data_IF_853205612558
#
_entry.id   IF_853205612558
#
_cell.length_a   1.000
_cell.length_b   1.000
_cell.length_c   1.000
_cell.angle_alpha   90.00
_cell.angle_beta   90.00
_cell.angle_gamma   90.00
#
_symmetry.space_group_name_H-M   'P 1'
#
loop_
_entity.id
_entity.type
_entity.pdbx_description
1 polymer ?
#
# COMPACT_ATOMS: atom_id res chain seq x y z
N UNK A 1 -4.55 1.31 -25.67
CA UNK A 1 -4.91 0.21 -24.87
C UNK A 1 -6.26 0.54 -23.75
N UNK A 2 -7.56 0.16 -24.82
CA UNK A 2 -8.99 0.14 -24.09
C UNK A 2 -9.11 -0.87 -23.09
N UNK A 3 -9.21 -0.12 -22.20
CA UNK A 3 -9.60 -0.28 -20.23
C UNK A 3 -11.23 -0.45 -20.30
N UNK A 4 -11.74 -1.75 -20.44
CA UNK A 4 -13.17 -2.55 -20.58
C UNK A 4 -13.48 -1.88 -19.06
N UNK A 5 -14.74 -0.97 -18.69
CA UNK A 5 -15.12 -0.83 -17.58
C UNK A 5 -15.78 -2.14 -17.08
N UNK A 6 -15.16 -2.61 -15.66
CA UNK A 6 -16.38 -3.81 -15.34
C UNK A 6 -17.89 -3.69 -15.13
N UNK A 7 -18.27 -4.19 -15.82
CA UNK A 7 -19.76 -4.49 -15.51
C UNK A 7 -20.66 -5.01 -14.41
N UNK A 8 -21.18 -3.27 -13.85
CA UNK A 8 -22.29 -3.30 -12.77
C UNK A 8 -22.77 -4.50 -12.71
N UNK A 9 -22.78 -6.16 -11.67
CA UNK A 9 -24.09 -6.63 -11.71
C UNK A 9 -24.83 -5.88 -11.28
N UNK A 10 -25.78 -4.96 -11.45
CA UNK A 10 -27.02 -4.87 -11.31
C UNK A 10 -27.97 -5.86 -11.06
N UNK A 11 -28.46 -5.68 -9.13
CA UNK A 11 -29.11 -5.84 -8.98
C UNK A 11 -30.00 -5.69 -8.99
N UNK A 12 -31.12 -5.98 -9.55
CA UNK A 12 -32.35 -5.08 -9.30
C UNK A 12 -32.58 -4.52 -8.17
N UNK A 13 -33.13 -2.99 -8.14
CA UNK A 13 -33.22 -2.18 -7.00
C UNK A 13 -34.93 -2.69 -6.12
N UNK A 14 -34.62 -2.57 -5.08
CA UNK A 14 -35.72 -3.27 -4.07
C UNK A 14 -36.70 -1.71 -4.32
N UNK A 15 -38.18 -2.12 -4.08
CA UNK A 15 -38.97 -0.52 -4.42
C UNK A 15 -38.48 -0.31 -3.32
N UNK A 16 -38.26 1.28 -3.46
CA UNK A 16 -37.86 2.51 -2.68
C UNK A 16 -36.74 2.63 -1.65
N UNK A 17 -35.69 1.81 -2.30
CA UNK A 17 -34.12 2.51 -2.26
C UNK A 17 -34.00 3.71 -2.78
N UNK A 18 -33.39 4.60 -3.03
CA UNK A 18 -32.77 5.56 -3.10
C UNK A 18 -31.63 5.95 -3.17
N UNK A 19 -30.63 5.82 -4.22
CA UNK A 19 -29.59 5.97 -4.23
C UNK A 19 -29.06 7.59 -4.41
N UNK A 20 -27.97 8.27 -2.65
CA UNK A 20 -27.74 9.67 -2.67
C UNK A 20 -25.85 9.91 -3.14
N UNK A 21 -26.01 10.75 -3.42
CA UNK A 21 -24.28 11.04 -3.28
C UNK A 21 -23.35 11.39 -2.69
N UNK A 22 -24.22 12.18 -1.24
CA UNK A 22 -23.72 11.93 -0.43
C UNK A 22 -23.56 12.12 1.21
N UNK A 23 -23.22 11.95 2.25
CA UNK A 23 -23.67 11.47 3.52
C UNK A 23 -22.74 12.00 4.45
N UNK A 24 -23.35 13.29 5.40
CA UNK A 24 -22.66 13.95 6.43
C UNK A 24 -22.52 13.14 7.37
N UNK A 25 -21.13 13.07 8.27
CA UNK A 25 -20.80 11.91 9.16
C UNK A 25 -21.86 12.72 10.38
N UNK A 26 -22.72 11.94 11.24
CA UNK A 26 -23.17 12.98 12.76
C UNK A 26 -22.56 13.37 13.73
N UNK A 27 -22.83 14.46 14.06
CA UNK A 27 -21.87 15.42 15.11
C UNK A 27 -20.79 16.14 14.23
N UNK A 28 -20.34 15.86 13.05
CA UNK A 28 -19.63 16.17 12.38
C UNK A 28 -19.60 17.75 11.14
N UNK A 29 -18.82 18.49 10.45
CA UNK A 29 -19.18 19.13 8.88
C UNK A 29 -18.61 18.27 8.34
N UNK A 30 -18.16 16.63 7.95
CA UNK A 30 -17.30 15.46 7.21
C UNK A 30 -18.19 15.17 6.27
N UNK A 31 -17.95 15.63 5.45
CA UNK A 31 -18.88 14.66 4.16
C UNK A 31 -18.38 13.76 3.47
N UNK A 32 -18.67 12.67 3.63
CA UNK A 32 -18.41 10.85 2.78
C UNK A 32 -19.25 11.14 1.13
N UNK A 33 -17.95 10.55 0.27
CA UNK A 33 -19.43 10.42 -0.92
C UNK A 33 -18.58 9.07 -1.26
N UNK A 34 -19.13 8.37 -2.87
CA UNK A 34 -18.53 6.94 -2.96
C UNK A 34 -17.30 7.30 -3.55
N UNK A 35 -16.35 6.50 -3.90
CA UNK A 35 -14.99 6.41 -3.73
C UNK A 35 -14.19 7.00 -2.80
N UNK A 36 -14.55 7.77 -1.77
CA UNK A 36 -13.54 8.13 -0.46
C UNK A 36 -13.68 6.36 0.64
N UNK A 37 -12.58 7.04 1.29
CA UNK A 37 -12.06 6.01 2.38
C UNK A 37 -12.63 6.42 3.51
N UNK A 38 -13.08 5.48 5.18
CA UNK A 38 -13.65 6.10 6.03
C UNK A 38 -13.06 5.01 6.82
N UNK A 39 -13.12 5.75 7.93
CA UNK A 39 -12.68 4.48 9.55
C UNK A 39 -14.32 4.12 9.88
N UNK A 40 -14.38 2.62 9.93
CA UNK A 40 -15.78 2.63 11.13
C UNK A 40 -15.80 1.68 11.90
N UNK A 41 -16.29 2.18 12.46
CA UNK A 41 -16.74 1.36 14.11
C UNK A 41 -16.36 -0.20 14.08
N UNK A 42 -15.50 -0.63 14.78
CA UNK A 42 -15.25 -1.91 15.09
C UNK A 42 -16.16 -2.73 16.04
N UNK A 43 -16.48 -4.02 15.53
CA UNK A 43 -17.29 -4.97 16.78
C UNK A 43 -17.34 -5.10 17.68
N UNK A 44 -15.26 -5.33 18.18
CA UNK A 44 -14.89 -5.61 19.06
C UNK A 44 -13.93 -4.21 19.73
N UNK A 45 -14.86 -3.99 21.00
CA UNK A 45 -13.69 -2.68 21.99
C UNK A 45 -12.60 -2.72 22.11
N UNK A 46 -11.39 -1.79 21.96
CA UNK A 46 -9.97 -1.91 21.71
C UNK A 46 -9.25 -2.79 20.51
N UNK A 47 -10.13 -2.36 19.36
CA UNK A 47 -9.70 -2.71 18.01
C UNK A 47 -9.41 -1.42 17.64
N UNK A 48 -8.63 -1.56 16.46
CA UNK A 48 -8.42 -0.14 15.82
C UNK A 48 -9.81 -0.20 14.73
N UNK A 49 -10.39 0.87 14.25
CA UNK A 49 -11.03 1.17 13.02
C UNK A 49 -10.63 0.51 12.18
N UNK A 50 -12.08 -0.16 11.26
CA UNK A 50 -12.02 -0.85 10.39
C UNK A 50 -12.01 0.24 9.01
N UNK A 51 -11.00 -0.27 7.65
CA UNK A 51 -10.74 0.60 6.94
C UNK A 51 -11.98 0.28 6.06
N UNK A 52 -12.52 1.06 5.27
CA UNK A 52 -13.10 1.31 4.14
C UNK A 52 -13.31 1.66 3.08
N UNK A 53 -13.45 1.35 1.72
CA UNK A 53 -13.93 2.36 0.85
C UNK A 53 -15.32 2.36 0.57
N UNK A 54 -15.85 3.45 0.36
CA UNK A 54 -17.01 3.38 0.10
C UNK A 54 -18.12 3.43 -1.51
N UNK A 55 -18.24 2.08 -1.85
CA UNK A 55 -18.55 2.16 -3.36
C UNK A 55 -20.73 2.81 -3.43
N UNK A 56 -20.88 2.81 -2.76
CA UNK A 56 -22.46 3.56 -2.71
C UNK A 56 -23.08 3.83 -1.72
N UNK A 57 -23.82 5.05 -1.64
CA UNK A 57 -24.72 5.37 -0.75
C UNK A 57 -26.08 4.72 -1.00
N UNK A 58 -27.06 4.12 -0.01
CA UNK A 58 -28.40 4.44 0.05
C UNK A 58 -29.04 4.97 1.20
N UNK A 59 -30.43 5.16 0.90
CA UNK A 59 -31.31 5.65 1.58
C UNK A 59 -33.05 5.18 1.38
N UNK A 60 -33.37 4.19 3.18
CA UNK A 60 -34.44 3.67 2.80
C UNK A 60 -35.41 4.97 2.59
N UNK A 61 -36.91 4.22 2.65
CA UNK A 61 -37.77 5.37 2.66
C UNK A 61 -37.61 6.02 4.63
N UNK A 62 -37.42 5.35 5.02
CA UNK A 62 -37.73 6.03 6.72
C UNK A 62 -35.93 7.18 6.58
N UNK A 63 -35.65 7.56 5.67
CA UNK A 63 -34.15 8.05 5.59
C UNK A 63 -32.94 7.26 6.47
N UNK A 64 -33.02 6.07 6.90
CA UNK A 64 -31.67 5.37 7.70
C UNK A 64 -30.76 5.08 6.29
N UNK A 65 -29.60 5.69 6.30
CA UNK A 65 -28.64 5.44 5.33
C UNK A 65 -28.23 3.91 5.67
N UNK A 66 -27.49 3.65 4.45
CA UNK A 66 -26.65 2.49 4.33
C UNK A 66 -25.56 2.89 3.54
N UNK A 67 -24.40 2.37 3.35
CA UNK A 67 -23.04 2.38 2.80
C UNK A 67 -22.82 0.68 2.33
N UNK A 68 -22.60 0.46 1.09
CA UNK A 68 -22.08 -0.47 0.54
C UNK A 68 -20.49 -0.15 0.27
N UNK A 69 -19.76 -0.60 1.07
CA UNK A 69 -18.76 -0.81 1.14
C UNK A 69 -17.16 -2.00 0.80
N UNK A 70 -16.53 -1.44 0.26
CA UNK A 70 -14.66 -2.89 0.03
C UNK A 70 -14.30 -2.62 0.99
N UNK A 71 -13.78 -3.53 1.78
CA UNK A 71 -13.31 -3.92 2.97
C UNK A 71 -11.62 -3.73 2.91
N UNK A 72 -10.92 -3.00 3.66
CA UNK A 72 -9.68 -2.94 3.65
C UNK A 72 -8.90 -3.87 4.68
N UNK A 73 -8.32 -4.73 4.54
CA UNK A 73 -7.79 -5.41 5.55
C UNK A 73 -6.83 -5.22 6.23
N UNK A 74 -6.08 -5.15 7.43
CA UNK A 74 -4.97 -4.71 7.85
C UNK A 74 -4.01 -6.36 7.72
N UNK A 75 -2.55 -6.31 7.31
CA UNK A 75 -1.69 -7.13 7.50
C UNK A 75 -1.78 -8.51 9.03
N UNK A 76 -2.32 -7.73 9.68
CA UNK A 76 -2.49 -9.39 10.98
C UNK A 76 -4.17 -9.76 10.27
N UNK A 77 -4.46 -9.16 9.86
CA UNK A 77 -6.46 -9.91 9.32
C UNK A 77 -6.23 -10.38 8.40
N UNK A 78 -5.01 -10.69 7.55
CA UNK A 78 -4.71 -11.67 6.45
C UNK A 78 -4.45 -13.10 6.73
N UNK A 79 -4.59 -13.94 6.10
CA UNK A 79 -4.09 -15.26 6.54
C UNK A 79 -2.52 -15.61 6.47
N UNK A 80 -1.86 -15.06 6.06
CA UNK A 80 -0.72 -14.92 6.04
C UNK A 80 0.28 -13.70 7.58
N UNK A 81 -0.72 -12.80 7.77
CA UNK A 81 -0.03 -12.16 8.89
C UNK A 81 0.81 -11.33 8.58
N UNK A 82 1.07 -10.51 9.43
CA UNK A 82 2.09 -9.40 9.09
C UNK A 82 3.18 -10.13 8.69
N UNK A 83 3.71 -9.14 7.69
CA UNK A 83 5.34 -10.10 7.68
C UNK A 83 6.51 -8.56 7.89
N UNK A 84 7.52 -8.61 7.99
CA UNK A 84 8.51 -7.64 8.18
C UNK A 84 8.52 -6.43 7.10
N UNK A 85 8.78 -6.84 5.70
CA UNK A 85 7.97 -5.90 4.51
C UNK A 85 7.03 -5.37 4.64
N UNK A 86 5.81 -5.31 5.59
CA UNK A 86 4.81 -4.81 6.01
C UNK A 86 4.96 -3.56 6.43
N UNK A 87 4.34 -2.37 5.77
CA UNK A 87 4.80 -0.87 7.27
C UNK A 87 3.15 -0.67 7.61
N UNK A 88 3.65 0.34 9.02
CA UNK A 88 2.81 0.49 9.65
C UNK A 88 0.96 0.97 9.56
N UNK A 89 1.07 1.66 8.42
CA UNK A 89 0.03 2.28 7.91
C UNK A 89 -0.43 1.60 6.66
N UNK A 90 -0.06 0.13 6.28
CA UNK A 90 0.08 -0.70 4.69
C UNK A 90 -1.64 -1.23 5.27
N UNK A 91 -2.20 -1.29 4.42
CA UNK A 91 -3.22 -2.25 3.86
C UNK A 91 -3.81 -2.88 2.64
N UNK A 92 -4.73 -3.76 2.83
CA UNK A 92 -4.89 -4.84 1.17
C UNK A 92 -5.96 -4.54 0.85
N UNK A 93 -6.53 -4.07 -0.06
CA UNK A 93 -8.08 -3.46 -1.20
C UNK A 93 -8.49 -5.23 -1.09
N UNK A 94 -9.42 -5.63 -0.48
CA UNK A 94 -9.77 -7.00 -0.34
C UNK A 94 -10.82 -7.09 -1.72
N UNK A 95 -11.47 -8.21 -1.73
CA UNK A 95 -12.85 -8.99 -2.45
C UNK A 95 -14.01 -9.19 -2.10
N UNK A 96 -13.73 -8.27 -0.58
CA UNK A 96 -14.94 -8.55 0.65
C UNK A 96 -15.79 -6.92 0.75
N UNK A 97 -16.83 -7.33 -0.03
CA UNK A 97 -18.34 -6.09 -0.23
C UNK A 97 -18.99 -6.55 0.92
N UNK A 98 -19.77 -5.61 2.02
CA UNK A 98 -20.65 -5.67 2.86
C UNK A 98 -21.28 -4.43 2.69
N UNK A 99 -22.44 -4.36 3.41
CA UNK A 99 -23.62 -3.57 3.37
C UNK A 99 -23.72 -2.80 5.31
N UNK A 100 -23.10 -1.64 5.24
CA UNK A 100 -23.00 -1.31 6.33
C UNK A 100 -24.09 0.21 6.89
N UNK A 101 -24.51 0.19 8.28
CA UNK A 101 -25.29 1.40 8.72
C UNK A 101 -24.31 2.51 8.20
N UNK A 102 -24.81 4.31 8.13
CA UNK A 102 -23.74 5.21 7.87
C UNK A 102 -23.30 5.52 9.04
N UNK A 103 -24.07 5.06 10.29
CA UNK A 103 -23.64 5.21 11.51
C UNK A 103 -22.80 4.61 11.99
N UNK A 104 -21.86 3.85 11.83
CA UNK A 104 -21.01 2.99 11.98
C UNK A 104 -19.29 3.96 11.33
N UNK A 105 -19.53 5.19 10.31
CA UNK A 105 -18.48 5.43 9.88
C UNK A 105 -18.42 6.66 11.60
N UNK A 106 -16.85 6.81 11.70
CA UNK A 106 -15.78 7.54 12.62
C UNK A 106 -15.94 8.55 12.24
N UNK A 107 -15.17 8.67 10.95
CA UNK A 107 -13.90 9.68 10.48
C UNK A 107 -13.75 9.27 8.49
N UNK A 108 -13.04 9.71 8.44
CA UNK A 108 -12.30 10.14 6.45
C UNK A 108 -11.18 9.80 7.11
N UNK A 109 -10.54 8.91 5.70
CA UNK A 109 -9.41 8.41 6.02
C UNK A 109 -8.73 8.42 4.18
N UNK A 110 -7.44 8.76 4.28
CA UNK A 110 -6.80 8.67 3.10
C UNK A 110 -6.25 7.47 2.48
N UNK A 111 -6.70 6.81 1.78
CA UNK A 111 -5.51 5.45 0.88
C UNK A 111 -5.09 5.57 -0.08
N UNK A 112 -3.45 6.35 0.31
CA UNK A 112 -2.90 6.67 -1.12
C UNK A 112 -2.45 5.19 -1.59
N UNK A 113 -1.81 5.19 -2.58
CA UNK A 113 -0.54 4.58 -3.81
C UNK A 113 0.67 4.63 -3.18
N UNK A 114 1.10 3.72 -3.03
CA UNK A 114 2.28 3.00 -2.69
C UNK A 114 3.01 4.52 -2.98
N UNK A 115 3.36 4.93 -4.10
CA UNK A 115 4.49 5.77 -4.59
C UNK A 115 3.93 7.22 -4.24
N UNK A 116 3.05 7.92 -3.90
CA UNK A 116 2.30 8.95 -3.13
C UNK A 116 2.34 8.88 -1.61
N UNK A 117 2.19 7.75 -1.09
CA UNK A 117 2.49 7.21 0.28
C UNK A 117 3.91 7.93 0.35
N UNK A 118 4.94 7.32 -0.04
CA UNK A 118 6.39 7.47 -0.35
C UNK A 118 7.10 8.87 -0.56
N UNK A 119 6.29 9.92 -0.54
CA UNK A 119 6.33 11.13 -1.29
C UNK A 119 5.82 12.12 -0.50
N UNK A 120 4.82 11.43 1.05
CA UNK A 120 4.40 12.80 1.97
C UNK A 120 5.91 12.91 2.57
N UNK A 121 5.56 14.22 2.80
CA UNK A 121 6.72 14.84 4.00
C UNK A 121 6.28 14.58 5.52
N UNK A 122 5.17 14.20 5.65
CA UNK A 122 4.80 13.93 6.56
C UNK A 122 3.62 12.85 6.87
N UNK A 123 3.56 11.93 7.64
CA UNK A 123 2.53 10.75 7.53
C UNK A 123 1.86 10.98 8.76
N UNK A 124 0.35 11.11 8.36
CA UNK A 124 -0.87 11.70 9.11
C UNK A 124 -1.70 10.13 10.01
N UNK A 125 -2.32 10.59 10.98
CA UNK A 125 -3.27 9.63 11.70
C UNK A 125 -3.62 8.79 10.68
N UNK A 126 -4.51 9.34 9.86
CA UNK A 126 -5.18 9.16 9.03
C UNK A 126 -5.00 8.69 7.56
N UNK A 127 -3.71 8.47 7.75
CA UNK A 127 -2.79 8.16 5.97
C UNK A 127 -2.39 7.26 5.84
N UNK A 128 -3.33 6.44 5.04
CA UNK A 128 -2.79 5.25 4.79
C UNK A 128 -2.35 4.54 3.42
N UNK A 129 -1.52 3.44 3.16
CA UNK A 129 -1.45 3.16 1.91
C UNK A 129 -1.84 1.50 1.23
N UNK A 130 -1.96 1.54 0.02
CA UNK A 130 -2.34 0.18 -0.28
C UNK A 130 -1.59 -0.22 -1.85
N UNK A 131 -0.96 -1.08 -1.48
CA UNK A 131 -0.23 -1.76 -2.77
C UNK A 131 -0.47 -3.33 -3.35
N UNK A 132 -1.24 -3.93 -2.50
CA UNK A 132 -1.71 -5.24 -2.79
C UNK A 132 -3.26 -5.26 -3.42
N UNK A 133 -3.62 -5.71 -3.84
CA UNK A 133 -5.04 -6.48 -3.37
C UNK A 133 -5.36 -7.99 -3.06
N UNK A 134 -6.34 -7.81 -1.78
CA UNK A 134 -5.97 -9.20 -1.22
C UNK A 134 -7.71 -9.79 -1.61
N UNK A 135 -7.22 -11.41 -1.90
CA UNK A 135 -8.52 -12.18 -2.16
C UNK A 135 -8.75 -13.09 -0.49
N UNK A 136 -9.87 -12.31 -0.11
CA UNK A 136 -10.36 -12.52 1.32
C UNK A 136 -10.61 -14.22 1.37
N UNK A 137 -11.26 -14.72 0.31
CA UNK A 137 -11.72 -16.67 0.29
C UNK A 137 -10.23 -17.41 0.17
N UNK A 138 -9.31 -16.95 -0.10
CA UNK A 138 -7.90 -17.90 0.21
C UNK A 138 -6.20 -17.23 0.28
N UNK A 139 -6.73 -16.24 0.48
CA UNK A 139 -5.52 -15.11 0.83
C UNK A 139 -4.50 -14.72 0.12
N UNK A 140 -5.31 -15.11 -1.48
CA UNK A 140 -3.88 -14.62 -2.44
C UNK A 140 -3.53 -13.31 -2.52
N UNK A 141 -2.35 -12.66 -3.18
CA UNK A 141 -1.90 -11.49 -3.13
C UNK A 141 -1.83 -10.89 -4.76
N UNK A 142 -2.38 -9.95 -4.80
CA UNK A 142 -2.20 -9.29 -6.30
C UNK A 142 -1.42 -8.16 -6.50
N UNK A 143 -0.43 -7.95 -7.04
CA UNK A 143 0.47 -8.63 -8.31
C UNK A 143 0.96 -9.97 -7.11
N UNK A 144 0.90 -10.83 -7.91
CA UNK A 144 2.13 -12.10 -7.13
C UNK A 144 3.37 -11.81 -7.33
N UNK A 145 3.69 -10.92 -7.88
CA UNK A 145 5.02 -11.00 -7.55
C UNK A 145 5.32 -9.18 -7.47
N UNK A 146 6.60 -8.77 -6.82
CA UNK A 146 7.03 -7.50 -6.17
C UNK A 146 8.15 -7.46 -6.42
N UNK A 147 8.94 -6.16 -6.89
CA UNK A 147 9.98 -5.53 -6.88
C UNK A 147 10.67 -5.91 -5.35
N UNK A 148 11.97 -6.39 -5.23
CA UNK A 148 12.81 -6.81 -3.88
C UNK A 148 14.08 -6.17 -4.17
N UNK A 149 14.66 -5.38 -2.96
CA UNK A 149 15.94 -4.90 -2.72
C UNK A 149 16.65 -5.76 -1.68
N UNK A 150 18.03 -5.07 -1.62
CA UNK A 150 19.19 -5.27 -0.80
C UNK A 150 19.48 -7.10 -0.74
N UNK A 151 20.30 -7.02 0.37
CA UNK A 151 20.78 -8.37 0.61
C UNK A 151 19.68 -9.35 0.92
N UNK A 152 18.73 -9.24 1.73
CA UNK A 152 17.73 -9.83 2.49
C UNK A 152 16.40 -9.95 1.12
N UNK A 153 16.67 -9.04 0.06
CA UNK A 153 15.68 -9.75 -1.10
C UNK A 153 14.08 -9.52 -0.56
N UNK A 154 13.49 -8.37 -0.12
CA UNK A 154 12.80 -8.14 0.44
C UNK A 154 11.71 -6.66 -0.43
N UNK A 155 10.55 -6.64 -0.21
CA UNK A 155 10.22 -5.61 -0.76
C UNK A 155 10.21 -4.50 0.18
N UNK A 156 10.23 -3.12 -0.28
CA UNK A 156 10.39 -2.06 0.44
C UNK A 156 9.25 -1.94 1.58
N UNK A 157 10.03 -1.77 2.76
CA UNK A 157 8.98 -1.09 3.54
C UNK A 157 9.09 0.42 3.96
N UNK A 158 8.04 1.14 3.42
CA UNK A 158 8.96 2.74 3.45
C UNK A 158 8.60 3.12 4.91
N UNK A 159 8.76 2.43 6.11
CA UNK A 159 9.01 2.66 8.06
C UNK A 159 10.79 2.51 7.72
N UNK A 160 11.47 1.75 7.11
CA UNK A 160 12.35 1.47 7.01
C UNK A 160 13.62 1.99 6.20
N UNK A 161 14.95 2.61 6.87
CA UNK A 161 15.49 3.64 5.62
C UNK A 161 16.13 2.67 5.32
N UNK A 162 16.27 3.48 3.71
CA UNK A 162 17.53 2.47 3.03
C UNK A 162 18.51 3.74 2.47
N UNK A 163 19.31 2.99 2.09
CA UNK A 163 20.41 3.72 1.15
C UNK A 163 20.71 3.36 -0.29
N UNK A 164 20.85 4.11 -0.97
CA UNK A 164 21.21 3.80 -2.59
C UNK A 164 22.77 3.87 -2.85
N UNK A 165 22.82 2.47 -3.68
CA UNK A 165 24.17 2.18 -3.86
C UNK A 165 24.92 3.28 -5.07
N UNK A 166 25.93 4.29 -5.38
CA UNK A 166 26.36 5.04 -6.52
C UNK A 166 26.27 3.92 -8.27
N UNK A 167 27.23 2.42 -7.85
CA UNK A 167 27.51 2.21 -8.59
C UNK A 167 26.26 1.18 -9.34
N UNK A 168 25.33 0.51 -8.46
CA UNK A 168 24.52 -0.80 -8.81
C UNK A 168 23.17 -0.08 -8.81
N UNK A 169 22.82 1.29 -8.01
CA UNK A 169 21.84 1.81 -8.36
C UNK A 169 20.59 1.31 -7.13
N UNK A 170 20.95 -0.06 -6.34
CA UNK A 170 20.26 -0.64 -6.17
C UNK A 170 20.11 -0.36 -4.47
N UNK A 171 18.90 -0.85 -3.77
CA UNK A 171 18.85 0.24 -2.31
C UNK A 171 19.18 -0.91 -0.97
N UNK A 172 19.62 -0.56 -0.24
CA UNK A 172 19.95 -1.40 1.19
C UNK A 172 19.54 -0.88 2.51
N UNK A 173 19.00 -2.04 3.38
CA UNK A 173 18.65 -1.24 4.72
C UNK A 173 20.55 -1.34 5.54
N UNK A 174 20.94 -0.41 6.21
CA UNK A 174 22.23 -0.06 6.76
C UNK A 174 22.26 -1.27 7.51
N UNK A 175 21.26 -1.59 8.21
CA UNK A 175 21.95 -2.86 9.18
C UNK A 175 22.36 -4.68 7.85
N UNK A 176 22.15 -4.61 7.02
CA UNK A 176 22.28 -5.41 6.21
C UNK A 176 23.43 -5.43 5.22
N UNK A 177 24.38 -3.96 5.77
CA UNK A 177 25.50 -3.29 4.98
C UNK A 177 26.70 -3.38 5.92
N UNK A 178 26.26 -3.78 7.33
CA UNK A 178 26.97 -3.37 8.78
C UNK A 178 27.00 -2.38 8.88
N UNK A 179 26.02 -1.40 8.86
CA UNK A 179 26.24 0.31 9.31
C UNK A 179 24.98 0.68 10.09
N UNK A 180 25.04 1.75 11.07
CA UNK A 180 23.82 2.26 11.98
C UNK A 180 23.23 3.46 11.06
N UNK A 181 22.17 3.21 12.02
CA UNK A 181 21.07 4.32 11.11
C UNK A 181 21.61 5.55 11.24
N UNK A 182 22.20 6.39 12.39
CA UNK A 182 22.82 7.52 12.28
C UNK A 182 23.82 7.20 10.93
N UNK A 183 25.09 6.53 10.98
CA UNK A 183 26.14 6.73 10.11
C UNK A 183 25.58 6.69 8.29
N UNK A 184 24.54 6.00 8.28
CA UNK A 184 23.61 6.04 7.00
C UNK A 184 22.80 7.50 6.96
N UNK A 185 22.81 8.28 7.91
CA UNK A 185 22.19 9.60 7.68
C UNK A 185 22.98 10.40 7.31
N UNK A 186 24.06 10.50 7.78
CA UNK A 186 25.37 11.63 7.86
C UNK A 186 26.39 11.01 6.19
N UNK A 187 25.53 9.52 5.72
CA UNK A 187 26.54 9.75 4.46
C UNK A 187 26.45 10.36 3.32
N UNK A 188 27.56 10.87 2.78
CA UNK A 188 26.73 11.64 1.48
C UNK A 188 27.03 10.68 0.23
N UNK A 189 27.87 9.89 0.17
CA UNK A 189 27.77 8.50 -1.01
C UNK A 189 27.99 7.09 -0.02
N UNK A 190 27.19 6.39 -1.05
CA UNK A 190 27.15 5.03 -0.75
C UNK A 190 27.98 4.01 -1.77
N UNK A 191 28.77 3.13 -1.42
CA UNK A 191 28.74 1.64 -2.68
C UNK A 191 28.66 0.93 -1.51
N UNK A 192 28.26 -0.08 -2.70
CA UNK A 192 28.12 -1.44 -2.09
C UNK A 192 29.67 -2.33 -1.91
N UNK A 193 29.35 -3.35 -1.38
CA UNK A 193 31.07 -4.28 -0.90
C UNK A 193 31.22 -5.16 -2.32
N UNK A 194 30.10 -5.18 -3.15
CA UNK A 194 30.36 -6.09 -4.68
C UNK A 194 30.46 -5.27 -5.66
N UNK A 195 29.90 -3.90 -5.49
CA UNK A 195 30.75 -2.98 -6.40
C UNK A 195 32.04 -2.24 -5.94
N UNK A 196 32.40 -2.34 -4.84
CA UNK A 196 33.73 -2.09 -4.03
C UNK A 196 34.74 -3.08 -4.91
N UNK A 197 34.38 -4.43 -5.02
CA UNK A 197 35.07 -5.56 -5.13
C UNK A 197 35.61 -5.50 -7.05
N UNK A 198 34.46 -5.32 -7.70
CA UNK A 198 34.67 -5.07 -8.97
C UNK A 198 35.23 -3.98 -9.28
N UNK A 199 35.23 -3.15 -8.91
CA UNK A 199 36.30 -1.76 -8.75
C UNK A 199 38.00 -1.88 -8.79
N UNK A 200 38.55 -3.09 -7.69
CA UNK A 200 39.36 -3.59 -7.45
C UNK A 200 39.77 -4.49 -8.68
N UNK A 201 39.00 -5.57 -8.76
CA UNK A 201 39.42 -6.22 -10.29
C UNK A 201 40.11 -5.97 -11.19
N UNK A 202 39.38 -4.36 -11.89
CA UNK A 202 39.75 -3.77 -12.87
C UNK A 202 40.81 -3.06 -13.21
N UNK A 203 41.41 -2.93 -11.76
CA UNK A 203 42.61 -2.31 -11.46
C UNK A 203 43.93 -3.35 -11.21
N UNK A 204 43.76 -4.87 -11.58
CA UNK A 204 44.91 -5.78 -11.22
C UNK A 204 45.38 -6.57 -12.92
N UNK A 205 44.00 -6.16 -13.62
CA UNK A 205 43.79 -6.68 -15.50
C UNK A 205 43.92 -5.93 -16.65
N UNK A 206 44.94 -5.97 -17.14
CA UNK A 206 45.33 -5.74 -19.01
C UNK A 206 43.57 -6.55 -19.33
N UNK A 207 43.12 -6.28 -20.03
CA UNK A 207 42.51 -6.13 -21.05
C UNK A 207 41.05 -5.94 -21.53
N UNK A 208 40.73 -5.24 -22.45
CA UNK A 208 39.64 -4.90 -23.28
C UNK A 208 38.02 -4.31 -22.76
N UNK A 209 37.64 -3.20 -23.38
CA UNK A 209 36.45 -2.97 -22.96
C UNK A 209 34.92 -3.88 -24.21
N UNK A 210 33.92 -4.39 -23.82
CA UNK A 210 33.36 -4.01 -24.04
C UNK A 210 31.97 -3.08 -23.93
N UNK A 211 31.58 -2.30 -24.96
CA UNK A 211 30.65 -1.29 -24.91
C UNK A 211 29.68 -1.33 -23.94
N UNK A 212 29.49 -0.59 -22.77
CA UNK A 212 28.84 -0.53 -21.90
C UNK A 212 27.02 0.00 -22.45
N UNK A 213 26.27 -0.89 -22.98
CA UNK A 213 25.54 -0.84 -22.81
C UNK A 213 24.60 -0.51 -21.95
N UNK A 214 23.40 0.63 -22.12
CA UNK A 214 22.74 1.12 -21.20
C UNK A 214 21.71 0.04 -20.77
N UNK A 215 21.94 -1.02 -20.17
CA UNK A 215 21.06 -1.92 -19.90
C UNK A 215 20.37 -1.55 -18.10
N UNK A 216 19.14 -0.43 -18.47
CA UNK A 216 18.62 -0.46 -17.32
C UNK A 216 17.93 -1.80 -16.67
N UNK A 217 19.10 -2.00 -15.39
CA UNK A 217 18.87 -3.45 -15.27
C UNK A 217 17.20 -3.57 -14.57
N UNK A 218 16.60 -4.68 -14.15
CA UNK A 218 15.64 -4.64 -14.19
C UNK A 218 15.23 -5.24 -12.86
N UNK A 219 14.88 -3.94 -12.05
CA UNK A 219 14.81 -4.86 -10.61
C UNK A 219 14.34 -6.08 -10.80
N UNK A 220 14.97 -6.57 -9.79
CA UNK A 220 15.06 -8.27 -8.92
C UNK A 220 13.64 -8.29 -8.39
N UNK A 221 12.49 -9.37 -8.64
CA UNK A 221 11.45 -9.58 -8.35
C UNK A 221 11.07 -10.92 -7.63
N UNK A 222 10.20 -11.02 -6.49
CA UNK A 222 9.75 -11.98 -5.91
C UNK A 222 8.23 -11.92 -5.82
N UNK A 223 7.86 -13.44 -5.57
CA UNK A 223 6.96 -13.88 -5.17
C UNK A 223 6.89 -14.08 -3.53
#
# INVERSE_FOLDING_TARGET
>A
MAKTRPGLSSSNPKPGKKDINSYTIRGTNKVVKAGECVLMRPSDVGKPPYVARVEKIESDHRNNVKVRVRWYYRPEESLGGRRQFHGAKELFLSDHYDVQSAHTIEGKCTVHSFKNYTKLENVGAEDYYCRFEYKASNGAFTPDRVAVYCKCEMPYNPDDLMVQCEGCKDWYHPACVGMSIEAAKNLDCFTCEDCKKEMKKSQNGYHELPAAENKVEAKRRKR
#
